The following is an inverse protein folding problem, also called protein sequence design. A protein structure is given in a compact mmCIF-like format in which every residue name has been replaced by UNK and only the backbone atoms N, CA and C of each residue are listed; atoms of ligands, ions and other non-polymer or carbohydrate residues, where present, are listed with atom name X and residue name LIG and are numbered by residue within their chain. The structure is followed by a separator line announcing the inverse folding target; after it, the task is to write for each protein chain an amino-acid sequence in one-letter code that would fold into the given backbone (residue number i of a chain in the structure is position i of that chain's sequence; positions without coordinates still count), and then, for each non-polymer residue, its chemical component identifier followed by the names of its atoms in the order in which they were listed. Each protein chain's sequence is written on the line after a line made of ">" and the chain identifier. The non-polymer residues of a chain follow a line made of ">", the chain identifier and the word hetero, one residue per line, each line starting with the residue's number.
data_IF_728608485762
#
_entry.id   IF_728608485762
#
_cell.length_a   1.000
_cell.length_b   1.000
_cell.length_c   1.000
_cell.angle_alpha   90.00
_cell.angle_beta   90.00
_cell.angle_gamma   90.00
#
_symmetry.space_group_name_H-M   'P 1'
#
loop_
_entity.id
_entity.type
_entity.pdbx_description
1 polymer ?
2 non-polymer ?
3 water ?
#
# COMPACT_ATOMS: atom_id res chain seq x y z
N UNK A 10 11.01 8.78 7.57
CA UNK A 10 10.56 8.05 8.71
C UNK A 10 10.11 6.64 8.77
N UNK A 11 8.81 6.33 8.62
CA UNK A 11 8.30 4.98 8.57
C UNK A 11 7.66 4.78 7.21
N UNK A 12 8.12 3.75 6.52
CA UNK A 12 7.58 3.31 5.25
C UNK A 12 6.61 2.13 5.49
N UNK A 13 5.41 2.27 4.92
CA UNK A 13 4.31 1.34 5.08
C UNK A 13 4.22 0.68 3.73
N UNK A 14 4.53 -0.61 3.68
CA UNK A 14 4.62 -1.37 2.42
C UNK A 14 3.52 -2.42 2.36
N UNK A 15 2.71 -2.34 1.32
CA UNK A 15 1.67 -3.31 1.08
C UNK A 15 1.88 -3.96 -0.23
N UNK A 16 1.93 -5.31 -0.24
CA UNK A 16 2.07 -6.08 -1.43
C UNK A 16 0.73 -6.72 -1.65
N UNK A 17 0.35 -6.83 -2.90
CA UNK A 17 -0.98 -7.31 -3.25
C UNK A 17 -0.99 -8.21 -4.47
N UNK A 18 -2.02 -9.04 -4.52
CA UNK A 18 -2.43 -9.77 -5.70
C UNK A 18 -3.92 -9.46 -5.86
N UNK A 19 -4.31 -8.98 -7.04
CA UNK A 19 -5.71 -8.70 -7.39
C UNK A 19 -6.42 -10.01 -7.74
N UNK A 20 -7.67 -10.17 -7.28
CA UNK A 20 -8.35 -11.45 -7.46
C UNK A 20 -8.76 -11.61 -8.91
N UNK A 21 -8.93 -12.86 -9.32
CA UNK A 21 -9.54 -13.18 -10.61
C UNK A 21 -10.75 -12.31 -10.87
N UNK A 22 -10.78 -11.75 -12.07
CA UNK A 22 -11.89 -10.94 -12.53
C UNK A 22 -11.83 -9.46 -12.23
N UNK A 23 -10.77 -8.99 -11.56
CA UNK A 23 -10.54 -7.57 -11.38
C UNK A 23 -9.86 -7.06 -12.64
N UNK A 24 -10.49 -6.10 -13.30
CA UNK A 24 -9.99 -5.61 -14.59
C UNK A 24 -8.77 -4.71 -14.38
N UNK A 25 -7.99 -4.51 -15.44
CA UNK A 25 -6.92 -3.49 -15.37
C UNK A 25 -7.46 -2.11 -15.11
N UNK A 26 -8.65 -1.84 -15.62
CA UNK A 26 -9.31 -0.59 -15.33
C UNK A 26 -9.69 -0.46 -13.88
N UNK A 27 -10.20 -1.51 -13.26
CA UNK A 27 -10.60 -1.41 -11.87
C UNK A 27 -9.30 -1.24 -11.02
N UNK A 28 -8.23 -1.91 -11.42
CA UNK A 28 -6.93 -1.76 -10.71
C UNK A 28 -6.48 -0.32 -10.73
N UNK A 29 -6.47 0.34 -11.87
CA UNK A 29 -6.01 1.74 -11.90
C UNK A 29 -6.94 2.68 -11.12
N UNK A 30 -8.24 2.39 -11.14
CA UNK A 30 -9.20 3.08 -10.29
C UNK A 30 -8.88 2.90 -8.81
N UNK A 31 -8.55 1.67 -8.41
CA UNK A 31 -8.26 1.36 -7.01
C UNK A 31 -6.98 2.03 -6.50
N UNK A 32 -5.94 1.98 -7.33
CA UNK A 32 -4.69 2.64 -7.08
C UNK A 32 -4.84 4.16 -6.97
N UNK A 33 -5.67 4.77 -7.81
CA UNK A 33 -5.90 6.20 -7.65
C UNK A 33 -6.63 6.48 -6.32
N UNK A 34 -7.54 5.62 -5.95
CA UNK A 34 -8.22 5.79 -4.67
C UNK A 34 -7.31 5.66 -3.44
N UNK A 35 -6.40 4.68 -3.46
CA UNK A 35 -5.42 4.44 -2.38
C UNK A 35 -4.49 5.65 -2.27
N UNK A 36 -3.95 6.06 -3.41
CA UNK A 36 -3.14 7.26 -3.47
C UNK A 36 -3.85 8.51 -2.96
N UNK A 37 -5.15 8.59 -3.17
CA UNK A 37 -5.92 9.76 -2.68
C UNK A 37 -5.92 9.88 -1.16
N UNK A 38 -5.54 8.82 -0.45
CA UNK A 38 -5.56 8.88 1.02
C UNK A 38 -4.49 9.80 1.51
N UNK A 39 -3.50 10.11 0.68
CA UNK A 39 -2.55 11.15 1.03
C UNK A 39 -3.33 12.40 1.36
N UNK A 40 -4.26 12.71 0.46
CA UNK A 40 -5.04 13.95 0.52
C UNK A 40 -6.00 13.91 1.68
N UNK A 41 -6.71 12.78 1.86
CA UNK A 41 -7.72 12.58 2.92
C UNK A 41 -7.17 12.39 4.37
N UNK A 42 -5.95 11.86 4.50
CA UNK A 42 -5.40 11.51 5.78
C UNK A 42 -4.10 12.26 6.08
N UNK A 43 -4.18 13.10 7.09
CA UNK A 43 -3.05 13.97 7.45
C UNK A 43 -1.70 13.22 7.57
N UNK A 44 -1.66 12.17 8.37
CA UNK A 44 -0.39 11.48 8.66
C UNK A 44 0.29 10.83 7.45
N UNK A 45 -0.48 10.35 6.50
CA UNK A 45 0.08 9.87 5.22
C UNK A 45 0.60 11.00 4.32
N UNK A 46 1.91 11.04 4.13
CA UNK A 46 2.63 12.11 3.47
C UNK A 46 2.96 11.87 1.98
N UNK A 47 3.12 10.62 1.54
CA UNK A 47 3.42 10.34 0.12
C UNK A 47 3.04 8.89 -0.17
N UNK A 48 2.93 8.60 -1.45
CA UNK A 48 2.45 7.34 -2.00
C UNK A 48 3.08 7.04 -3.33
N UNK A 49 3.62 5.83 -3.47
CA UNK A 49 4.21 5.41 -4.73
C UNK A 49 3.76 3.95 -4.91
N UNK A 50 3.79 3.46 -6.12
CA UNK A 50 3.40 2.09 -6.39
C UNK A 50 4.20 1.52 -7.56
N UNK A 51 4.12 0.21 -7.73
CA UNK A 51 4.74 -0.43 -8.88
C UNK A 51 4.15 -1.78 -9.09
N UNK A 52 4.14 -2.19 -10.35
CA UNK A 52 3.88 -3.54 -10.73
C UNK A 52 5.20 -4.28 -10.75
N UNK A 53 5.18 -5.51 -10.28
CA UNK A 53 6.41 -6.30 -10.24
C UNK A 53 6.92 -6.58 -11.63
N UNK A 54 8.19 -6.31 -11.88
CA UNK A 54 8.83 -6.69 -13.13
C UNK A 54 10.09 -7.53 -12.88
N UNK A 55 10.12 -8.24 -11.76
CA UNK A 55 11.21 -9.14 -11.43
C UNK A 55 11.31 -10.29 -12.40
N UNK A 56 12.48 -10.93 -12.36
CA UNK A 56 12.84 -12.05 -13.24
C UNK A 56 13.24 -13.31 -12.49
N UNK A 57 13.25 -13.26 -11.18
CA UNK A 57 13.79 -14.31 -10.33
C UNK A 57 12.77 -15.43 -10.01
N UNK A 58 11.49 -15.15 -10.29
CA UNK A 58 10.40 -16.02 -9.97
C UNK A 58 10.30 -16.24 -8.46
N UNK A 59 10.46 -15.15 -7.71
CA UNK A 59 10.42 -15.18 -6.26
C UNK A 59 9.35 -14.29 -5.65
N UNK A 60 8.46 -13.78 -6.47
CA UNK A 60 7.42 -12.84 -6.07
C UNK A 60 6.26 -13.43 -5.25
N UNK A 61 6.22 -14.76 -5.17
CA UNK A 61 5.25 -15.48 -4.35
C UNK A 61 3.76 -15.19 -4.70
N UNK A 62 3.51 -14.87 -5.96
CA UNK A 62 2.16 -14.56 -6.44
C UNK A 62 1.73 -13.09 -6.28
N UNK A 63 2.54 -12.27 -5.62
CA UNK A 63 2.23 -10.84 -5.50
C UNK A 63 2.62 -10.11 -6.80
N UNK A 64 1.79 -9.16 -7.26
CA UNK A 64 2.04 -8.47 -8.49
C UNK A 64 2.29 -6.99 -8.35
N UNK A 65 1.82 -6.42 -7.25
CA UNK A 65 1.95 -5.03 -7.03
C UNK A 65 2.51 -4.74 -5.64
N UNK A 66 3.19 -3.61 -5.55
CA UNK A 66 3.70 -3.04 -4.31
C UNK A 66 3.20 -1.57 -4.14
N UNK A 67 2.81 -1.21 -2.94
CA UNK A 67 2.35 0.14 -2.57
C UNK A 67 3.13 0.59 -1.38
N UNK A 68 3.78 1.73 -1.48
CA UNK A 68 4.56 2.25 -0.40
C UNK A 68 4.00 3.63 -0.01
N UNK A 69 3.68 3.75 1.24
CA UNK A 69 3.27 5.03 1.78
C UNK A 69 4.23 5.47 2.87
N UNK A 70 4.46 6.76 2.95
CA UNK A 70 5.43 7.32 3.87
C UNK A 70 4.77 8.03 5.04
N UNK A 71 5.30 7.79 6.23
CA UNK A 71 4.79 8.38 7.45
C UNK A 71 5.96 8.92 8.28
N UNK A 72 5.65 9.76 9.24
CA UNK A 72 6.67 10.41 10.02
C UNK A 72 7.00 9.61 11.26
N UNK A 73 6.12 8.71 11.66
CA UNK A 73 6.34 7.90 12.85
C UNK A 73 5.49 6.66 12.87
N UNK A 74 5.86 5.73 13.75
CA UNK A 74 5.02 4.58 14.05
C UNK A 74 3.61 4.99 14.53
N UNK A 75 3.53 6.00 15.38
CA UNK A 75 2.25 6.54 15.84
C UNK A 75 1.39 7.12 14.69
N UNK A 76 2.03 7.70 13.69
CA UNK A 76 1.30 8.23 12.53
C UNK A 76 0.64 7.10 11.68
N UNK A 77 1.33 5.98 11.58
CA UNK A 77 0.78 4.81 10.88
C UNK A 77 -0.44 4.33 11.68
N UNK A 78 -0.31 4.29 12.99
CA UNK A 78 -1.41 3.81 13.80
C UNK A 78 -2.59 4.75 13.61
N UNK A 79 -2.33 6.05 13.57
CA UNK A 79 -3.43 7.02 13.39
C UNK A 79 -4.14 6.80 12.04
N UNK A 80 -3.31 6.58 11.00
CA UNK A 80 -3.82 6.21 9.67
C UNK A 80 -4.71 5.00 9.75
N UNK A 81 -4.30 3.92 10.45
CA UNK A 81 -5.09 2.69 10.47
C UNK A 81 -6.47 2.95 11.14
N UNK A 82 -6.47 3.82 12.14
CA UNK A 82 -7.68 4.17 12.93
C UNK A 82 -8.53 5.25 12.24
N UNK A 83 -7.99 5.85 11.19
CA UNK A 83 -8.71 6.95 10.53
C UNK A 83 -9.93 6.39 9.71
N UNK A 84 -11.13 6.99 9.87
CA UNK A 84 -12.36 6.43 9.27
C UNK A 84 -12.30 6.39 7.74
N UNK A 85 -11.54 7.30 7.13
CA UNK A 85 -11.35 7.24 5.66
C UNK A 85 -10.53 6.03 5.21
N UNK A 86 -9.46 5.70 5.93
CA UNK A 86 -8.81 4.40 5.75
C UNK A 86 -9.80 3.22 5.93
N UNK A 87 -10.54 3.17 7.04
CA UNK A 87 -11.41 2.02 7.31
C UNK A 87 -12.45 1.81 6.20
N UNK A 88 -12.99 2.93 5.70
CA UNK A 88 -13.96 2.87 4.61
C UNK A 88 -13.29 2.35 3.34
N UNK A 89 -12.21 3.02 2.95
CA UNK A 89 -11.57 2.63 1.68
C UNK A 89 -10.96 1.22 1.72
N UNK A 90 -10.52 0.78 2.89
CA UNK A 90 -9.83 -0.50 2.94
C UNK A 90 -10.78 -1.61 2.59
N UNK A 91 -12.05 -1.49 2.96
CA UNK A 91 -13.04 -2.50 2.55
C UNK A 91 -13.13 -2.61 1.04
N UNK A 92 -13.15 -1.47 0.38
CA UNK A 92 -13.21 -1.45 -1.08
C UNK A 92 -11.98 -2.15 -1.67
N UNK A 93 -10.79 -1.71 -1.25
CA UNK A 93 -9.52 -2.15 -1.85
C UNK A 93 -9.29 -3.67 -1.58
N UNK A 94 -9.47 -4.06 -0.31
CA UNK A 94 -9.25 -5.43 0.14
C UNK A 94 -10.26 -6.35 -0.45
N UNK A 95 -11.40 -5.79 -0.85
CA UNK A 95 -12.38 -6.61 -1.50
C UNK A 95 -11.92 -7.12 -2.85
N UNK A 96 -11.02 -6.39 -3.51
CA UNK A 96 -10.50 -6.81 -4.79
C UNK A 96 -9.19 -7.60 -4.74
N UNK A 97 -8.68 -7.91 -3.56
CA UNK A 97 -7.42 -8.67 -3.42
C UNK A 97 -7.61 -10.13 -3.13
N UNK A 98 -6.77 -10.94 -3.79
CA UNK A 98 -6.42 -12.34 -3.43
C UNK A 98 -5.45 -12.52 -2.25
N UNK A 99 -4.27 -11.91 -2.41
CA UNK A 99 -3.17 -11.99 -1.45
C UNK A 99 -2.93 -10.54 -0.95
N UNK A 100 -2.63 -10.38 0.32
CA UNK A 100 -2.10 -9.09 0.82
C UNK A 100 -0.99 -9.35 1.85
N UNK A 101 0.03 -8.52 1.86
CA UNK A 101 1.09 -8.61 2.88
C UNK A 101 1.46 -7.18 3.28
N UNK A 102 1.51 -6.86 4.58
CA UNK A 102 1.93 -5.55 5.05
C UNK A 102 3.18 -5.66 5.94
N UNK A 103 4.16 -4.81 5.65
CA UNK A 103 5.34 -4.57 6.55
C UNK A 103 5.56 -3.06 6.68
N UNK A 104 5.83 -2.60 7.91
CA UNK A 104 6.23 -1.23 8.24
C UNK A 104 7.70 -1.28 8.68
N UNK A 105 8.52 -0.37 8.19
CA UNK A 105 9.92 -0.31 8.63
C UNK A 105 10.44 1.11 8.64
N UNK A 106 11.48 1.31 9.44
CA UNK A 106 12.22 2.57 9.49
C UNK A 106 13.49 2.30 8.68
N UNK A 107 13.63 2.95 7.52
CA UNK A 107 14.75 2.71 6.64
C UNK A 107 16.05 2.94 7.37
N UNK A 108 16.90 1.92 7.27
CA UNK A 108 18.17 1.84 8.01
C UNK A 108 19.25 1.64 6.98
N UNK A 109 20.43 2.25 7.15
CA UNK A 109 21.51 1.96 6.24
C UNK A 109 22.83 1.85 6.98
N UNK A 110 23.84 1.37 6.28
CA UNK A 110 25.18 1.19 6.88
C UNK A 110 25.86 2.53 6.80
N UNK A 111 25.75 3.28 7.90
CA UNK A 111 26.10 4.70 7.88
C UNK A 111 26.80 5.05 9.15
N UNK A 112 27.52 6.16 9.08
CA UNK A 112 28.30 6.66 10.20
C UNK A 112 27.76 7.99 10.66
X LIG B 1 -1.75 13.37 4.30
#
# INVERSE_FOLDING_TARGET
>A
GSHXEEAKGPVKHVLLASFKDGVSPEKIEELIKGYANLVNLIEPMKAFHWGKDVSIENLHQGYTHIFESTFESKEAVAEYIAHPAHVEFATIFLGSLDKVLVIDYKPTSVSL
>B hetero
1 MG MG
#
